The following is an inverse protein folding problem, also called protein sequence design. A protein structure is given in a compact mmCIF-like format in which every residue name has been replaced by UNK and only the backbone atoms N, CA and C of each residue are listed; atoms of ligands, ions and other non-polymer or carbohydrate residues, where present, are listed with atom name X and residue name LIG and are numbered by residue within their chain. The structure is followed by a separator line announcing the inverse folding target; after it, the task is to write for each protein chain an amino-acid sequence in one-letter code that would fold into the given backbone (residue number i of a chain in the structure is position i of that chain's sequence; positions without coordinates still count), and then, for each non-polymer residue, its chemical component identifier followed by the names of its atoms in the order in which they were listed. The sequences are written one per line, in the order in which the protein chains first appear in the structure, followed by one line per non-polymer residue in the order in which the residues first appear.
data_IF_223987058002
#
_entry.id   IF_223987058002
#
_cell.length_a   1.000
_cell.length_b   1.000
_cell.length_c   1.000
_cell.angle_alpha   90.00
_cell.angle_beta   90.00
_cell.angle_gamma   90.00
#
_symmetry.space_group_name_H-M   'P 1'
#
loop_
_entity.id
_entity.type
_entity.pdbx_description
1 polymer ?
#
# COMPACT_ATOMS: atom_id res chain seq x y z
N UNK A 1 -14.02 21.50 -13.75
CA UNK A 1 -12.72 20.73 -13.56
C UNK A 1 -12.57 19.04 -13.94
N UNK A 2 -12.50 18.71 -15.34
CA UNK A 2 -12.16 17.00 -14.94
C UNK A 2 -11.51 16.61 -13.62
N UNK A 3 -11.90 15.37 -13.62
CA UNK A 3 -11.83 14.52 -12.24
C UNK A 3 -10.20 14.13 -11.89
N UNK A 4 -9.76 13.81 -13.61
CA UNK A 4 -8.69 13.84 -13.33
C UNK A 4 -7.76 14.85 -12.98
N UNK A 5 -8.01 16.01 -13.68
CA UNK A 5 -7.04 17.45 -13.04
C UNK A 5 -7.40 17.38 -11.76
N UNK A 6 -8.24 17.69 -11.18
CA UNK A 6 -9.16 17.89 -9.93
C UNK A 6 -7.59 16.60 -8.63
N UNK A 7 -7.58 15.26 -8.68
CA UNK A 7 -7.32 14.43 -8.28
C UNK A 7 -5.41 14.81 -8.54
N UNK A 8 -4.99 15.00 -9.44
CA UNK A 8 -3.64 15.83 -10.03
C UNK A 8 -3.27 16.68 -9.09
N UNK A 9 -3.97 17.98 -8.88
CA UNK A 9 -3.72 19.19 -8.01
C UNK A 9 -3.90 18.85 -6.78
N UNK A 10 -4.75 17.56 -6.03
CA UNK A 10 -5.23 17.26 -4.92
C UNK A 10 -3.48 16.47 -4.56
N UNK A 11 -3.26 15.87 -5.46
CA UNK A 11 -1.99 14.95 -5.24
C UNK A 11 -0.76 16.17 -4.94
N UNK A 12 -0.53 16.90 -5.56
CA UNK A 12 0.65 17.75 -5.66
C UNK A 12 0.25 19.01 -4.15
N UNK A 13 -0.80 19.02 -4.07
CA UNK A 13 -1.54 19.73 -2.95
C UNK A 13 -1.19 19.11 -1.71
N UNK A 14 -1.17 18.29 -1.35
CA UNK A 14 -0.57 17.16 -0.15
C UNK A 14 0.56 17.52 0.37
N UNK A 15 0.41 17.25 1.42
CA UNK A 15 1.41 17.01 2.97
C UNK A 15 1.44 16.18 3.38
N UNK A 16 1.89 14.88 3.28
CA UNK A 16 2.10 13.77 4.14
C UNK A 16 2.01 14.34 5.83
N UNK A 17 1.59 13.59 6.77
CA UNK A 17 2.00 13.72 7.96
C UNK A 17 2.51 12.41 8.85
N UNK A 18 3.14 12.70 9.51
CA UNK A 18 3.54 11.32 10.37
C UNK A 18 2.07 10.89 10.97
N UNK A 19 2.33 9.20 10.91
CA UNK A 19 1.01 8.36 11.46
C UNK A 19 1.40 7.63 12.33
N UNK A 20 0.80 7.65 13.46
CA UNK A 20 0.95 7.10 14.65
C UNK A 20 0.54 5.69 14.46
N UNK A 21 -0.32 5.19 13.77
CA UNK A 21 -1.40 3.75 13.36
C UNK A 21 -0.27 2.88 13.07
N UNK A 22 -0.91 1.86 12.61
CA UNK A 22 0.13 0.61 11.96
C UNK A 22 -0.44 0.33 10.70
N UNK A 23 0.30 0.00 9.66
CA UNK A 23 0.00 0.00 8.44
C UNK A 23 0.83 -1.13 7.71
N UNK A 24 -0.25 -1.70 6.75
CA UNK A 24 0.55 -2.84 5.99
C UNK A 24 0.09 -2.60 4.74
N UNK A 25 1.61 -2.62 3.96
CA UNK A 25 1.74 -1.50 2.72
C UNK A 25 1.93 -3.44 1.85
N UNK A 26 1.20 -3.14 0.73
CA UNK A 26 0.69 -4.23 -0.30
C UNK A 26 2.41 -3.69 -1.25
N UNK A 27 3.03 -4.04 -1.51
CA UNK A 27 3.82 -3.59 -2.58
C UNK A 27 4.16 -4.48 -3.93
N UNK A 28 4.10 -4.01 -4.99
CA UNK A 28 4.10 -4.76 -6.30
C UNK A 28 5.46 -5.46 -6.34
N UNK A 29 5.85 -6.32 -7.26
CA UNK A 29 7.13 -7.13 -7.29
C UNK A 29 7.21 -6.45 -8.27
N UNK A 30 6.96 -5.82 -9.74
CA UNK A 30 6.85 -4.81 -10.77
C UNK A 30 7.27 -3.87 -10.64
N UNK A 31 8.04 -3.21 -10.39
CA UNK A 31 8.23 -1.62 -9.67
C UNK A 31 8.56 -0.97 -11.14
N UNK A 32 8.44 0.52 -11.22
CA UNK A 32 9.26 1.54 -11.94
C UNK A 32 11.05 1.50 -10.89
N UNK A 33 11.66 1.91 -11.76
CA UNK A 33 13.26 1.66 -11.55
C UNK A 33 13.26 2.63 -9.75
N UNK A 34 12.81 4.01 -10.43
CA UNK A 34 12.86 4.96 -8.76
C UNK A 34 12.48 4.26 -7.80
N UNK A 35 10.94 3.82 -7.83
CA UNK A 35 10.56 2.83 -6.93
C UNK A 35 11.10 1.81 -6.09
N UNK A 36 12.20 0.83 -7.17
CA UNK A 36 12.91 -0.09 -6.69
C UNK A 36 13.98 0.12 -5.32
N UNK A 37 14.43 1.34 -5.61
CA UNK A 37 15.53 2.04 -4.78
C UNK A 37 14.87 2.32 -2.88
N UNK A 38 13.45 2.60 -2.84
CA UNK A 38 12.70 2.69 -1.82
C UNK A 38 11.79 1.38 -1.52
N UNK A 39 12.22 0.40 -0.27
CA UNK A 39 11.10 -0.92 -0.37
C UNK A 39 10.01 -0.61 0.17
N UNK A 40 9.88 0.46 1.09
CA UNK A 40 8.78 1.21 1.70
C UNK A 40 7.92 1.65 1.09
N UNK A 41 8.78 2.47 -0.40
CA UNK A 41 7.65 3.40 -0.83
C UNK A 41 7.41 4.67 -0.12
N UNK A 42 8.28 5.02 0.88
CA UNK A 42 8.65 6.32 1.29
C UNK A 42 7.33 6.89 2.51
N UNK A 43 7.14 5.08 2.65
CA UNK A 43 6.25 4.88 4.29
C UNK A 43 7.11 5.38 5.44
N UNK A 44 8.46 4.58 4.91
CA UNK A 44 9.25 4.43 6.65
C UNK A 44 9.59 6.15 7.23
N UNK A 45 9.52 7.18 6.69
CA UNK A 45 9.48 8.62 6.93
C UNK A 45 8.29 8.47 7.84
N UNK A 46 7.23 8.68 7.48
CA UNK A 46 6.19 8.77 7.51
C UNK A 46 5.26 8.11 8.74
N UNK A 47 5.52 6.54 8.80
CA UNK A 47 4.59 5.89 10.36
C UNK A 47 5.31 5.32 11.07
N UNK A 48 4.67 6.06 12.13
CA UNK A 48 5.71 6.10 13.82
C UNK A 48 4.92 4.96 14.49
N UNK A 49 4.04 3.66 13.85
CA UNK A 49 3.62 2.67 14.41
C UNK A 49 4.46 1.33 13.42
N UNK A 50 3.81 0.53 13.82
CA UNK A 50 4.09 -0.48 12.57
C UNK A 50 3.96 -0.58 11.42
N UNK A 51 4.87 -0.11 10.49
CA UNK A 51 5.10 -0.82 9.08
C UNK A 51 5.43 -2.12 8.52
N UNK A 52 4.12 -2.85 8.20
CA UNK A 52 4.70 -4.16 7.93
C UNK A 52 4.50 -4.35 6.59
N UNK A 53 5.14 -4.88 5.22
CA UNK A 53 5.51 -4.94 3.89
C UNK A 53 5.37 -6.59 3.30
N UNK A 54 3.88 -6.19 2.69
CA UNK A 54 3.77 -7.84 2.22
C UNK A 54 4.30 -7.31 0.56
N UNK A 55 5.16 -8.56 0.19
CA UNK A 55 5.15 -8.05 -1.59
C UNK A 55 4.13 -8.87 -2.56
N UNK A 56 3.39 -8.45 -3.37
CA UNK A 56 2.79 -8.97 -4.17
C UNK A 56 3.17 -8.96 -5.74
N UNK A 57 2.33 -10.22 -6.42
CA UNK A 57 3.10 -10.34 -8.12
C UNK A 57 2.39 -9.62 -8.91
N UNK A 58 2.63 -9.26 -9.80
CA UNK A 58 2.51 -8.35 -11.03
C UNK A 58 2.97 -6.79 -10.94
N UNK A 59 2.73 -5.96 -11.31
CA UNK A 59 2.49 -4.59 -11.12
C UNK A 59 1.44 -3.57 -10.75
N UNK A 60 1.61 -2.44 -10.60
CA UNK A 60 0.75 -0.96 -10.05
C UNK A 60 -0.64 -1.00 -11.26
N UNK A 61 -0.26 -1.05 -12.43
CA UNK A 61 -1.34 -1.05 -13.03
C UNK A 61 -2.06 -2.23 -13.47
N UNK A 62 -1.37 -3.91 -12.83
CA UNK A 62 -1.89 -4.94 -13.27
C UNK A 62 -2.18 -6.10 -11.83
N UNK A 63 -2.02 -5.59 -10.41
CA UNK A 63 -2.40 -6.06 -9.54
C UNK A 63 -3.87 -6.25 -8.69
N UNK A 64 -4.57 -5.07 -9.53
CA UNK A 64 -6.13 -5.37 -9.32
C UNK A 64 -6.80 -5.78 -10.18
N UNK A 65 -6.02 -6.54 -11.47
CA UNK A 65 -6.44 -7.25 -12.93
C UNK A 65 -6.77 -8.68 -12.71
N UNK A 66 -7.59 -9.68 -13.05
CA UNK A 66 -7.11 -10.75 -13.28
C UNK A 66 -5.91 -11.35 -14.58
N UNK A 67 -5.32 -12.06 -14.13
CA UNK A 67 -5.99 -13.20 -12.57
C UNK A 67 -4.92 -12.68 -11.57
N UNK A 68 -4.27 -11.35 -11.68
CA UNK A 68 -3.75 -11.42 -10.36
C UNK A 68 -4.10 -10.67 -8.83
N UNK A 69 -5.07 -10.25 -9.02
CA UNK A 69 -5.97 -10.23 -7.66
C UNK A 69 -6.38 -10.64 -6.97
N UNK A 70 -6.34 -12.36 -7.28
CA UNK A 70 -6.68 -13.66 -6.23
C UNK A 70 -5.55 -12.84 -5.46
N UNK A 71 -4.33 -13.07 -5.79
CA UNK A 71 -3.03 -12.72 -4.57
C UNK A 71 -3.55 -11.77 -3.34
N UNK A 72 -3.62 -10.44 -4.34
CA UNK A 72 -3.88 -9.30 -2.98
C UNK A 72 -5.18 -9.47 -2.10
N UNK A 73 -5.72 -10.09 -2.91
CA UNK A 73 -7.29 -10.74 -2.32
C UNK A 73 -6.93 -11.00 -1.06
N UNK A 74 -6.48 -12.29 -1.31
CA UNK A 74 -5.77 -13.49 0.07
C UNK A 74 -5.14 -13.25 1.26
N UNK A 75 -3.81 -11.71 0.87
CA UNK A 75 -3.54 -11.33 1.79
C UNK A 75 -3.56 -10.17 2.56
N UNK A 76 -5.01 -9.47 2.19
CA UNK A 76 -5.69 -8.63 2.82
C UNK A 76 -6.53 -9.44 3.63
N UNK A 77 -7.15 -10.86 3.31
CA UNK A 77 -7.91 -11.15 4.00
C UNK A 77 -7.16 -11.82 5.68
N UNK A 78 -6.00 -12.20 5.00
CA UNK A 78 -5.04 -12.79 6.01
C UNK A 78 -4.99 -11.86 7.16
N UNK A 79 -4.50 -10.80 6.32
CA UNK A 79 -3.75 -9.58 7.40
C UNK A 79 -5.22 -8.93 8.37
N UNK A 80 -6.32 -9.00 7.79
CA UNK A 80 -7.92 -8.56 8.63
C UNK A 80 -7.53 -9.78 9.70
N UNK A 81 -7.41 -11.04 9.51
CA UNK A 81 -8.08 -12.55 10.25
C UNK A 81 -7.08 -12.36 11.30
N UNK A 82 -5.55 -12.13 11.25
CA UNK A 82 -5.08 -11.85 12.25
C UNK A 82 -4.67 -11.06 13.18
N UNK A 83 -5.73 -10.17 12.62
CA UNK A 83 -5.80 -8.45 13.51
C UNK A 83 -6.82 -9.03 14.46
N UNK A 84 -7.74 -9.07 14.21
CA UNK A 84 -9.36 -9.85 14.39
C UNK A 84 -8.71 -10.74 15.83
N UNK A 85 -8.64 -11.93 15.88
CA UNK A 85 -7.91 -12.76 16.80
C UNK A 85 -6.64 -12.00 17.47
N UNK A 86 -6.17 -11.44 17.21
CA UNK A 86 -4.71 -11.18 17.94
C UNK A 86 -5.64 -10.48 19.02
N UNK A 87 -6.64 -9.13 18.83
CA UNK A 87 -7.00 -7.89 19.56
C UNK A 87 -7.91 -8.95 20.19
N UNK A 88 -8.47 -9.88 20.79
CA UNK A 88 -9.36 -10.83 21.33
C UNK A 88 -9.03 -11.49 21.92
N UNK A 89 -7.38 -11.63 22.66
CA UNK A 89 -6.80 -12.23 23.84
C UNK A 89 -6.17 -10.69 24.56
#
# INVERSE_FOLDING_TARGET
LNIIDCNLQAELNYRARSYPGDIDLFRCQVQLLENSLYPDLGWGELVTGRLQIHEIDGSHYGALRDPDTNGIAAKIDRCLTDKIFNSSC
#
